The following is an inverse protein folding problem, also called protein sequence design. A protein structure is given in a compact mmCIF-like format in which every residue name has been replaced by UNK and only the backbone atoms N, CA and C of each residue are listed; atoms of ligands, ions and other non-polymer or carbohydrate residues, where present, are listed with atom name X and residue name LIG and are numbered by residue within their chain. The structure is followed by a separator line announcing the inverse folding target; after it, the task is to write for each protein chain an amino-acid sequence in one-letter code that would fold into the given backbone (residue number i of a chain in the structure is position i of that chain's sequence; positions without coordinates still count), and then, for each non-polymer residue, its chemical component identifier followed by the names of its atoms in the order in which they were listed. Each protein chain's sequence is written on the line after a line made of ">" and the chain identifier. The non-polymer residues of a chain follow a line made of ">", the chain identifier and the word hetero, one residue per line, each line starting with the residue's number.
data_IF_982703155582
#
_entry.id   IF_982703155582
#
_cell.length_a   1.000
_cell.length_b   1.000
_cell.length_c   1.000
_cell.angle_alpha   90.00
_cell.angle_beta   90.00
_cell.angle_gamma   90.00
#
_symmetry.space_group_name_H-M   'P 1'
#
loop_
_entity.id
_entity.type
_entity.pdbx_description
1 polymer ?
#
# COMPACT_ATOMS: atom_id res chain seq x y z
N UNK A 1 -16.39 32.44 -2.40
CA UNK A 1 -15.45 32.36 -0.68
C UNK A 1 -16.29 31.38 -0.13
N UNK A 2 -17.50 31.64 0.23
CA UNK A 2 -18.42 31.68 0.71
C UNK A 2 -18.88 29.69 0.74
N UNK A 3 -18.67 29.52 -0.50
CA UNK A 3 -19.22 27.93 -1.48
C UNK A 3 -17.95 27.05 -0.73
N UNK A 4 -16.57 27.62 -0.92
CA UNK A 4 -15.77 26.85 -0.89
C UNK A 4 -15.33 26.25 0.86
N UNK A 5 -15.68 27.55 1.49
CA UNK A 5 -15.89 27.71 3.37
C UNK A 5 -16.68 26.49 3.81
N UNK A 6 -17.47 26.17 3.29
CA UNK A 6 -18.81 25.15 3.37
C UNK A 6 -18.70 24.32 3.06
N UNK A 7 -18.12 23.68 2.17
CA UNK A 7 -17.27 22.50 1.56
C UNK A 7 -16.68 22.07 2.52
N UNK A 8 -15.35 23.04 2.62
CA UNK A 8 -14.26 22.50 3.43
C UNK A 8 -14.57 21.86 4.99
N UNK A 9 -15.94 22.92 5.35
CA UNK A 9 -16.31 22.81 6.85
C UNK A 9 -17.07 21.13 6.71
N UNK A 10 -17.85 20.89 5.86
CA UNK A 10 -18.19 19.83 5.85
C UNK A 10 -17.27 18.62 5.65
N UNK A 11 -15.93 18.57 4.97
CA UNK A 11 -15.22 17.63 5.02
C UNK A 11 -14.77 17.07 5.75
N UNK A 12 -14.01 18.53 6.70
CA UNK A 12 -13.59 18.01 8.11
C UNK A 12 -14.71 17.78 9.09
N UNK A 13 -15.86 17.96 8.93
CA UNK A 13 -16.51 17.20 9.96
C UNK A 13 -16.78 15.74 9.36
N UNK A 14 -16.83 15.44 8.15
CA UNK A 14 -17.19 13.36 7.74
C UNK A 14 -15.82 12.92 8.11
N UNK A 15 -14.41 13.66 8.00
CA UNK A 15 -12.75 13.42 8.41
C UNK A 15 -12.62 13.08 9.93
N UNK A 16 -13.72 13.87 10.75
CA UNK A 16 -13.56 13.63 12.25
C UNK A 16 -14.36 13.06 13.03
N UNK A 17 -15.75 13.26 12.22
CA UNK A 17 -16.79 12.36 12.50
C UNK A 17 -15.85 10.59 12.01
N UNK A 18 -15.70 10.02 10.86
CA UNK A 18 -14.76 8.98 10.63
C UNK A 18 -13.66 8.33 11.45
N UNK A 19 -12.94 9.24 11.60
CA UNK A 19 -12.30 8.92 13.39
C UNK A 19 -12.38 8.79 14.40
N UNK A 20 -13.37 9.45 14.72
CA UNK A 20 -14.32 9.56 16.20
C UNK A 20 -14.69 8.04 15.66
N UNK A 21 -15.08 7.69 14.96
CA UNK A 21 -15.57 6.22 14.47
C UNK A 21 -14.61 5.34 14.59
N UNK A 22 -13.60 5.64 13.90
CA UNK A 22 -12.43 4.55 14.06
C UNK A 22 -12.07 4.54 15.15
N UNK A 23 -11.67 5.30 16.26
CA UNK A 23 -11.24 5.75 17.61
C UNK A 23 -12.26 4.44 18.39
N UNK A 24 -13.52 4.87 18.32
CA UNK A 24 -14.23 3.93 19.23
C UNK A 24 -14.71 2.65 18.66
N UNK A 25 -14.14 2.16 17.43
CA UNK A 25 -14.54 0.55 17.12
C UNK A 25 -13.69 0.31 17.83
N UNK A 26 -11.74 0.65 17.45
CA UNK A 26 -11.09 0.48 18.21
C UNK A 26 -10.58 -0.04 19.72
N UNK A 27 -11.40 0.51 20.18
CA UNK A 27 -11.59 0.19 21.83
C UNK A 27 -12.34 -1.05 22.00
N UNK A 28 -13.33 -1.85 21.04
CA UNK A 28 -13.87 -2.84 21.32
C UNK A 28 -12.95 -4.10 20.47
N UNK A 29 -11.60 -3.67 19.87
CA UNK A 29 -10.90 -4.83 19.26
C UNK A 29 -9.46 -4.95 19.67
N UNK A 30 -8.97 -6.33 19.45
CA UNK A 30 -7.61 -6.52 19.81
C UNK A 30 -6.29 -5.39 19.41
N UNK A 31 -5.62 -4.73 20.05
CA UNK A 31 -5.17 -3.69 19.36
C UNK A 31 -3.98 -4.01 18.09
N UNK A 32 -3.55 -5.07 18.03
CA UNK A 32 -2.84 -6.34 16.80
C UNK A 32 -3.76 -5.89 15.35
N UNK A 33 -5.33 -5.92 15.81
CA UNK A 33 -6.12 -6.04 14.98
C UNK A 33 -6.46 -4.73 14.06
N UNK A 34 -6.84 -3.85 15.68
CA UNK A 34 -6.90 -2.78 14.73
C UNK A 34 -6.46 -1.69 16.23
N UNK A 35 -5.77 -0.92 15.69
CA UNK A 35 -5.19 0.21 16.71
C UNK A 35 -5.74 1.12 16.25
N UNK A 36 -6.14 1.85 17.29
CA UNK A 36 -6.99 3.54 17.71
C UNK A 36 -5.91 4.26 16.74
N UNK A 37 -6.59 5.73 15.96
CA UNK A 37 -5.82 6.69 15.82
C UNK A 37 -5.16 7.02 16.47
N UNK A 38 -5.21 7.05 17.73
CA UNK A 38 -4.13 7.71 19.05
C UNK A 38 -3.15 6.81 19.25
N UNK A 39 -3.41 5.96 19.29
CA UNK A 39 -2.04 4.50 19.28
C UNK A 39 -1.75 4.68 18.35
N UNK A 40 -1.91 4.97 16.57
CA UNK A 40 -1.21 5.18 15.47
C UNK A 40 -0.42 6.09 15.69
N UNK A 41 -0.86 7.52 16.52
CA UNK A 41 0.21 8.61 16.71
C UNK A 41 1.20 8.54 17.58
N UNK A 42 0.89 8.19 18.57
CA UNK A 42 1.61 7.44 20.12
C UNK A 42 2.92 6.67 19.28
N UNK A 43 2.57 5.39 18.31
CA UNK A 43 3.93 4.61 17.70
C UNK A 43 4.43 5.31 16.99
N UNK A 44 4.00 6.31 15.74
CA UNK A 44 4.58 7.33 15.24
C UNK A 44 5.90 8.48 15.84
N UNK A 45 5.37 9.01 17.22
CA UNK A 45 5.81 9.71 17.74
C UNK A 45 7.17 8.64 18.54
N UNK A 46 6.59 7.33 18.85
CA UNK A 46 7.57 6.40 19.25
C UNK A 46 9.51 6.41 17.88
N UNK A 47 8.28 6.37 17.08
CA UNK A 47 9.34 6.32 16.04
C UNK A 47 10.14 7.38 15.47
N UNK A 48 9.99 8.47 15.71
CA UNK A 48 10.26 9.71 15.39
C UNK A 48 11.50 9.75 16.18
N UNK A 49 11.10 9.85 17.94
CA UNK A 49 12.28 9.59 18.76
C UNK A 49 13.15 8.16 18.77
N UNK A 50 12.68 7.35 18.28
CA UNK A 50 14.11 6.54 17.89
C UNK A 50 14.91 6.85 16.91
N UNK A 51 14.62 7.67 15.97
CA UNK A 51 14.90 7.77 15.12
C UNK A 51 15.05 7.25 13.78
N UNK A 52 14.43 5.95 13.61
CA UNK A 52 14.41 4.74 13.16
C UNK A 52 13.29 4.69 12.18
N UNK A 53 12.65 5.89 12.64
CA UNK A 53 11.19 6.14 10.97
C UNK A 53 11.61 6.05 9.55
N UNK A 54 12.77 7.01 9.82
CA UNK A 54 12.97 7.55 8.25
C UNK A 54 14.12 5.94 7.65
N UNK A 55 14.34 5.54 8.46
CA UNK A 55 14.92 4.00 7.81
C UNK A 55 14.12 2.98 7.48
N UNK A 56 13.20 3.07 8.38
CA UNK A 56 11.96 1.71 7.49
C UNK A 56 11.27 2.36 6.55
N UNK A 57 11.02 3.45 6.77
CA UNK A 57 10.32 4.16 5.20
C UNK A 57 11.02 3.78 4.05
N UNK A 58 12.54 4.04 4.66
CA UNK A 58 13.55 4.28 2.89
C UNK A 58 13.41 2.35 2.63
N UNK A 59 13.77 1.50 3.58
CA UNK A 59 14.11 0.06 3.26
C UNK A 59 12.75 -0.49 2.69
N UNK A 60 11.61 0.22 3.11
CA UNK A 60 10.14 -0.21 2.25
C UNK A 60 10.05 0.04 0.54
N UNK A 61 10.46 1.36 0.64
CA UNK A 61 10.51 1.86 -0.36
C UNK A 61 11.34 1.51 -1.11
N UNK A 62 12.62 1.14 -1.10
CA UNK A 62 13.86 0.14 -1.23
C UNK A 62 13.32 -0.95 -2.39
N UNK A 63 12.38 -1.58 -1.26
CA UNK A 63 12.27 -3.13 -1.69
C UNK A 63 11.10 -2.85 -2.28
N UNK A 64 10.18 -1.97 -2.72
CA UNK A 64 9.23 -1.58 -3.42
C UNK A 64 9.94 -1.27 -5.25
N UNK A 65 10.47 -0.22 -4.76
CA UNK A 65 11.62 0.11 -5.79
C UNK A 65 11.93 -0.67 -6.84
N UNK A 66 13.29 -1.71 -6.13
CA UNK A 66 13.55 -3.01 -6.80
C UNK A 66 13.03 -3.85 -7.26
N UNK A 67 11.97 -4.31 -6.79
CA UNK A 67 10.94 -5.20 -7.27
C UNK A 67 9.99 -4.59 -8.85
N UNK A 68 9.89 -3.08 -8.56
CA UNK A 68 9.25 -2.95 -9.66
C UNK A 68 10.24 -2.74 -10.58
N UNK A 69 11.40 -2.11 -10.37
CA UNK A 69 12.46 -1.61 -12.06
C UNK A 69 13.06 -3.16 -12.15
N UNK A 70 13.36 -4.36 -11.67
CA UNK A 70 13.57 -5.39 -11.90
C UNK A 70 12.28 -6.28 -12.68
N UNK A 71 11.23 -6.32 -12.01
CA UNK A 71 10.17 -6.96 -12.56
C UNK A 71 9.44 -6.36 -13.87
N UNK A 72 9.42 -4.57 -14.19
CA UNK A 72 9.59 -4.54 -15.25
C UNK A 72 10.36 -4.49 -16.35
N UNK A 73 11.91 -4.35 -15.51
CA UNK A 73 13.05 -4.65 -16.91
C UNK A 73 13.15 -5.85 -17.27
N UNK A 74 12.70 -6.72 -17.10
CA UNK A 74 11.98 -8.43 -17.75
C UNK A 74 11.29 -8.57 -18.21
N UNK A 75 9.64 -8.10 -17.25
CA UNK A 75 8.21 -8.28 -17.81
C UNK A 75 7.86 -8.02 -19.11
N UNK A 76 8.21 -6.40 -19.12
CA UNK A 76 8.09 -5.54 -20.29
C UNK A 76 8.88 -6.38 -21.45
N UNK A 77 9.94 -6.32 -21.84
CA UNK A 77 10.62 -7.55 -23.25
C UNK A 77 10.24 -8.76 -23.34
N UNK A 78 9.66 -9.17 -21.79
CA UNK A 78 8.82 -10.77 -22.40
C UNK A 78 7.39 -10.87 -22.63
N UNK A 79 6.59 -9.60 -22.49
CA UNK A 79 5.55 -8.84 -22.82
C UNK A 79 5.56 -8.62 -24.28
N UNK A 80 6.15 -8.26 -24.84
CA UNK A 80 6.41 -7.32 -26.13
C UNK A 80 6.58 -8.49 -26.80
N UNK A 81 8.08 -9.50 -26.58
CA UNK A 81 8.33 -10.76 -27.74
C UNK A 81 6.85 -11.69 -27.52
N UNK A 82 6.22 -11.95 -26.65
CA UNK A 82 4.80 -12.99 -26.58
C UNK A 82 4.20 -11.97 -27.64
N UNK A 83 4.03 -10.84 -27.71
CA UNK A 83 3.25 -9.75 -28.37
C UNK A 83 2.85 -10.12 -29.68
N UNK A 84 4.52 -10.67 -30.40
CA UNK A 84 5.03 -9.98 -31.62
C UNK A 84 4.87 -11.42 -32.10
N UNK A 85 5.58 -12.90 -31.29
CA UNK A 85 5.86 -14.26 -31.83
C UNK A 85 4.51 -15.14 -31.08
N UNK A 86 4.29 -15.51 -31.32
CA UNK A 86 3.03 -16.77 -31.32
C UNK A 86 3.53 -17.97 -30.57
N UNK A 87 5.02 -18.48 -30.97
CA UNK A 87 5.86 -19.26 -30.51
C UNK A 87 6.31 -18.50 -29.19
N UNK A 88 6.55 -17.61 -28.99
CA UNK A 88 7.27 -17.28 -27.19
C UNK A 88 6.10 -17.25 -26.76
N UNK A 89 4.86 -16.61 -27.35
CA UNK A 89 3.52 -17.16 -26.16
C UNK A 89 3.11 -18.19 -25.74
N UNK A 90 3.00 -18.86 -26.73
CA UNK A 90 2.83 -20.57 -26.15
C UNK A 90 3.70 -20.80 -25.25
N UNK A 91 5.13 -20.72 -25.23
CA UNK A 91 5.73 -21.27 -24.41
C UNK A 91 6.00 -20.48 -22.98
N UNK A 92 5.77 -19.22 -23.35
CA UNK A 92 5.72 -18.73 -21.99
C UNK A 92 4.53 -18.45 -20.96
N UNK A 93 3.31 -18.31 -21.26
CA UNK A 93 1.81 -18.47 -21.12
C UNK A 93 1.97 -19.55 -20.13
N UNK A 94 1.99 -20.83 -20.21
CA UNK A 94 1.77 -21.92 -19.01
C UNK A 94 2.55 -21.38 -18.12
N UNK A 95 3.69 -20.97 -18.03
CA UNK A 95 4.50 -20.90 -16.29
C UNK A 95 3.76 -19.61 -15.88
N UNK A 96 3.39 -18.05 -16.76
CA UNK A 96 2.75 -17.05 -16.16
C UNK A 96 1.36 -17.16 -15.77
N UNK A 97 0.71 -18.60 -16.00
CA UNK A 97 -0.75 -18.61 -15.66
C UNK A 97 -0.67 -19.59 -14.71
N UNK A 98 0.76 -20.09 -14.02
CA UNK A 98 1.11 -21.00 -12.96
C UNK A 98 0.99 -20.25 -11.83
N UNK A 99 2.27 -18.83 -12.11
CA UNK A 99 2.68 -17.98 -11.19
C UNK A 99 1.74 -17.09 -10.95
N UNK A 100 0.20 -16.40 -11.85
CA UNK A 100 -0.66 -15.73 -11.49
C UNK A 100 -1.04 -16.19 -10.23
N UNK A 101 -1.88 -17.45 -10.07
CA UNK A 101 -2.41 -17.70 -8.88
C UNK A 101 -1.77 -18.40 -7.63
N UNK A 102 -0.44 -17.99 -7.59
CA UNK A 102 0.71 -17.67 -6.08
C UNK A 102 -0.22 -16.75 -5.16
N UNK A 103 -0.49 -16.91 -4.32
CA UNK A 103 -0.69 -16.14 -3.39
C UNK A 103 0.20 -15.24 -2.86
N UNK A 104 0.17 -13.34 -2.60
CA UNK A 104 1.14 -13.35 -2.30
C UNK A 104 1.24 -12.68 -0.72
N UNK A 105 0.56 -14.09 0.14
CA UNK A 105 0.94 -14.01 1.44
C UNK A 105 2.04 -14.80 2.23
N UNK A 106 2.96 -13.80 2.28
CA UNK A 106 4.03 -14.20 3.07
C UNK A 106 4.44 -13.35 4.34
#
# INVERSE_FOLDING_TARGET
>A
MRIVRKLLNIGAFSWILILIIWQVVSMFSLPVFLPGPLAVMQGLESLLASGTFGQFVGISLIRILAGWIIGSAIGIPIGILMGCNPIVRALIDPILNFFRFIPAIG
#
